data_IF_439239210691
#
_entry.id   IF_439239210691
#
_cell.length_a   1.000
_cell.length_b   1.000
_cell.length_c   1.000
_cell.angle_alpha   90.00
_cell.angle_beta   90.00
_cell.angle_gamma   90.00
#
_symmetry.space_group_name_H-M   'P 1'
#
loop_
_entity.id
_entity.type
_entity.pdbx_description
1 polymer ?
#
# COMPACT_ATOMS: atom_id res chain seq x y z
N UNK A 1 13.87 -6.53 -23.77
CA UNK A 1 14.26 -5.22 -22.48
C UNK A 1 12.48 -4.81 -22.08
N UNK A 2 12.55 -4.65 -21.27
CA UNK A 2 11.03 -4.78 -21.09
C UNK A 2 10.11 -3.50 -20.85
N UNK A 3 9.30 -3.08 -19.23
CA UNK A 3 8.97 -1.83 -19.50
C UNK A 3 10.09 -0.91 -19.05
N UNK A 4 9.86 0.76 -19.48
CA UNK A 4 10.41 1.89 -18.97
C UNK A 4 10.24 2.57 -18.55
N UNK A 5 10.59 3.70 -17.78
CA UNK A 5 10.63 4.60 -17.02
C UNK A 5 10.89 6.12 -17.59
N UNK A 6 11.28 6.03 -18.56
CA UNK A 6 11.90 7.15 -19.59
C UNK A 6 10.32 8.10 -19.91
N UNK A 7 10.50 9.42 -19.82
CA UNK A 7 9.51 10.12 -20.55
C UNK A 7 9.66 10.27 -21.96
N UNK A 8 10.44 9.63 -22.68
CA UNK A 8 10.70 9.98 -24.32
C UNK A 8 9.74 9.64 -24.80
N UNK A 9 9.34 9.36 -24.69
CA UNK A 9 7.98 8.16 -25.04
C UNK A 9 6.89 9.25 -24.82
N UNK A 10 6.64 9.93 -24.08
CA UNK A 10 5.49 10.90 -24.15
C UNK A 10 5.69 12.32 -24.88
N UNK A 11 4.63 13.30 -24.69
CA UNK A 11 4.49 14.22 -25.84
C UNK A 11 5.12 15.75 -24.98
N UNK A 12 5.69 16.49 -25.62
CA UNK A 12 6.03 17.73 -24.93
C UNK A 12 4.63 18.25 -24.30
N UNK A 13 5.13 19.47 -23.54
CA UNK A 13 4.00 20.51 -22.69
C UNK A 13 3.15 20.64 -23.83
N UNK A 14 3.42 21.31 -25.36
CA UNK A 14 3.19 22.05 -26.15
C UNK A 14 2.33 21.04 -27.28
N UNK A 15 1.99 19.56 -26.51
CA UNK A 15 1.35 18.46 -27.55
C UNK A 15 2.21 17.58 -28.07
N UNK A 16 3.41 18.40 -28.91
CA UNK A 16 4.12 17.89 -30.07
C UNK A 16 4.70 16.06 -29.61
N UNK A 17 4.81 15.77 -30.65
CA UNK A 17 5.41 14.32 -30.39
C UNK A 17 6.71 14.30 -30.90
N UNK A 18 7.65 13.87 -29.86
CA UNK A 18 8.88 13.82 -29.50
C UNK A 18 9.63 12.72 -30.63
N UNK A 19 10.99 12.98 -31.11
CA UNK A 19 11.35 12.15 -32.02
C UNK A 19 12.30 10.64 -30.81
N UNK A 20 12.23 9.95 -31.72
CA UNK A 20 13.60 8.87 -30.95
C UNK A 20 14.84 8.83 -31.25
N UNK A 21 15.40 9.59 -30.68
CA UNK A 21 16.64 9.64 -30.75
C UNK A 21 17.99 8.28 -30.11
N UNK A 22 17.64 7.76 -29.19
CA UNK A 22 18.24 6.76 -28.62
C UNK A 22 17.16 5.20 -28.20
N UNK A 23 18.23 4.16 -28.22
CA UNK A 23 17.20 2.67 -27.46
C UNK A 23 17.16 3.14 -26.01
N UNK A 24 16.37 2.09 -25.87
CA UNK A 24 16.13 2.21 -24.01
C UNK A 24 17.31 1.85 -23.08
N UNK A 25 17.73 2.35 -22.16
CA UNK A 25 19.00 2.26 -21.24
C UNK A 25 18.70 1.20 -19.84
N UNK A 26 19.35 0.44 -19.39
CA UNK A 26 19.31 -0.26 -18.45
C UNK A 26 18.81 0.35 -17.03
N UNK A 27 19.04 1.74 -16.70
CA UNK A 27 18.79 2.21 -15.47
C UNK A 27 17.72 3.01 -15.70
N UNK A 28 16.71 2.88 -16.80
CA UNK A 28 15.40 3.51 -17.13
C UNK A 28 14.49 2.48 -16.90
N UNK A 29 15.17 0.95 -17.01
CA UNK A 29 13.71 -0.39 -16.54
C UNK A 29 13.10 -0.09 -15.58
N UNK A 30 11.69 -0.53 -15.48
CA UNK A 30 11.22 -0.74 -14.79
C UNK A 30 11.05 -2.59 -14.02
N UNK A 31 9.87 -2.85 -13.44
CA UNK A 31 9.76 -4.27 -13.38
C UNK A 31 8.00 -3.95 -12.86
N UNK A 32 7.53 -5.62 -13.39
CA UNK A 32 5.64 -5.48 -12.62
C UNK A 32 5.40 -5.48 -11.81
N UNK A 33 4.44 -4.63 -10.94
CA UNK A 33 4.14 -4.97 -9.42
C UNK A 33 4.17 -6.04 -9.08
N UNK A 34 3.85 -5.95 -7.63
CA UNK A 34 4.18 -7.29 -6.69
C UNK A 34 2.87 -8.39 -6.59
N UNK A 35 1.75 -7.08 -6.55
CA UNK A 35 0.38 -7.64 -5.91
C UNK A 35 0.71 -8.52 -5.15
N UNK A 36 1.29 -7.98 -3.71
CA UNK A 36 0.78 -8.58 -2.89
C UNK A 36 -0.31 -9.01 -1.81
N UNK A 37 -0.73 -10.34 -1.72
CA UNK A 37 -1.88 -11.25 -0.99
C UNK A 37 -1.58 -11.54 0.23
N UNK A 38 -3.08 -11.38 1.22
CA UNK A 38 -3.43 -12.14 2.09
C UNK A 38 -2.80 -13.55 1.99
N UNK A 39 -1.56 -14.41 2.95
CA UNK A 39 -1.18 -15.69 3.03
C UNK A 39 0.03 -16.03 3.57
N UNK A 40 0.61 -17.30 3.34
CA UNK A 40 2.16 -17.55 3.97
C UNK A 40 3.18 -16.80 3.83
N UNK A 41 3.65 -16.36 4.44
CA UNK A 41 4.88 -15.59 3.76
C UNK A 41 5.68 -15.88 2.76
N UNK A 42 5.93 -15.50 1.75
CA UNK A 42 6.61 -15.31 0.54
C UNK A 42 7.19 -14.12 0.23
N UNK A 43 8.50 -14.40 0.74
CA UNK A 43 9.14 -12.60 -0.20
C UNK A 43 10.51 -13.35 -1.51
N UNK A 44 10.56 -12.66 -2.31
CA UNK A 44 11.25 -12.71 -2.89
C UNK A 44 12.64 -11.71 -2.90
N UNK A 45 13.63 -11.74 -3.05
CA UNK A 45 15.00 -10.71 -3.13
C UNK A 45 14.91 -10.71 -4.69
N UNK A 46 15.05 -9.04 -4.82
CA UNK A 46 15.14 -8.94 -5.70
C UNK A 46 16.60 -7.62 -5.51
N UNK A 47 17.46 -8.05 -6.76
CA UNK A 47 18.83 -7.01 -7.30
C UNK A 47 18.50 -5.81 -7.63
N UNK A 48 18.70 -5.09 -7.22
CA UNK A 48 18.43 -3.29 -7.88
C UNK A 48 19.92 -2.95 -8.23
N UNK A 49 20.03 -1.60 -8.80
CA UNK A 49 21.57 -0.86 -9.05
C UNK A 49 22.13 -0.40 -8.04
N UNK A 50 23.84 -0.57 -8.09
CA UNK A 50 24.68 -0.54 -7.15
C UNK A 50 24.60 -1.84 -5.97
N UNK A 51 24.40 -2.82 -6.51
CA UNK A 51 24.47 -4.58 -5.50
C UNK A 51 22.92 -4.47 -4.57
N UNK A 52 22.34 -3.25 -4.09
CA UNK A 52 21.54 -2.86 -3.07
C UNK A 52 20.71 -4.16 -3.66
N UNK A 53 19.87 -4.83 -2.77
CA UNK A 53 18.31 -5.84 -2.93
C UNK A 53 16.95 -4.94 -2.21
N UNK A 54 16.08 -5.39 -2.57
CA UNK A 54 14.53 -5.42 -2.35
C UNK A 54 13.91 -6.72 -1.91
N UNK A 55 13.17 -5.87 -1.19
CA UNK A 55 12.04 -7.53 -0.26
C UNK A 55 10.75 -7.13 -1.44
N UNK A 56 10.46 -8.02 -2.05
CA UNK A 56 9.17 -8.26 -2.79
C UNK A 56 8.08 -9.09 -2.13
N UNK A 57 7.44 -8.71 -1.25
CA UNK A 57 6.74 -9.55 -0.54
C UNK A 57 5.45 -9.81 -1.69
N UNK A 58 5.12 -11.17 -1.69
CA UNK A 58 4.09 -11.63 -2.76
C UNK A 58 3.02 -12.50 -2.10
N UNK A 59 3.12 -12.93 -0.83
CA UNK A 59 1.85 -13.11 0.27
C UNK A 59 2.79 -12.52 1.62
N UNK A 60 1.58 -12.29 2.60
CA UNK A 60 2.06 -12.18 3.36
C UNK A 60 0.52 -11.99 4.75
N UNK A 61 0.82 -12.30 5.72
CA UNK A 61 -0.26 -13.01 6.54
C UNK A 61 -0.25 -12.30 8.26
N UNK A 62 0.76 -11.50 8.07
CA UNK A 62 1.00 -10.88 9.59
C UNK A 62 1.70 -9.60 9.35
N UNK A 63 2.08 -8.49 10.25
CA UNK A 63 2.36 -7.19 10.09
C UNK A 63 2.85 -6.69 11.14
N UNK A 64 3.66 -5.91 11.66
CA UNK A 64 3.73 -4.75 13.02
C UNK A 64 2.52 -3.44 13.75
N UNK A 65 1.97 -3.55 13.98
CA UNK A 65 0.92 -2.33 13.91
C UNK A 65 0.93 -1.98 15.27
N UNK A 66 1.03 -0.43 15.24
CA UNK A 66 0.70 0.45 16.77
C UNK A 66 -0.44 0.91 16.67
N UNK A 67 -0.82 1.08 17.97
CA UNK A 67 -1.70 1.64 18.40
C UNK A 67 -1.10 2.96 19.12
N UNK A 68 -1.61 4.02 18.61
CA UNK A 68 -1.22 5.44 18.53
C UNK A 68 -1.42 5.88 19.83
N UNK A 69 -2.24 5.70 21.02
CA UNK A 69 -2.83 6.38 21.97
C UNK A 69 -1.72 5.65 23.26
N UNK A 70 -1.96 4.25 23.61
CA UNK A 70 -1.01 3.69 24.12
C UNK A 70 0.31 3.53 23.94
N UNK A 71 1.25 3.80 23.18
CA UNK A 71 1.83 3.83 22.45
C UNK A 71 3.32 2.38 22.45
N UNK A 72 1.66 1.54 22.31
CA UNK A 72 2.04 -0.08 22.39
C UNK A 72 2.24 -0.52 20.84
N UNK A 73 2.90 -1.34 20.20
CA UNK A 73 3.09 -1.78 19.24
C UNK A 73 3.50 -3.37 18.91
N UNK A 74 2.33 -4.15 18.25
CA UNK A 74 2.27 -5.74 18.37
C UNK A 74 2.20 -6.02 16.66
N UNK A 75 2.87 -7.53 16.75
CA UNK A 75 3.27 -8.11 15.60
C UNK A 75 1.20 -8.60 15.59
N UNK A 76 0.81 -8.68 14.54
CA UNK A 76 -1.10 -9.17 14.47
C UNK A 76 -1.01 -9.10 13.23
N UNK A 77 -2.10 -10.40 12.81
CA UNK A 77 -2.29 -11.65 11.71
C UNK A 77 -3.41 -10.70 10.50
N UNK A 78 -2.78 -10.43 9.59
CA UNK A 78 -4.21 -9.82 8.53
C UNK A 78 -4.79 -10.01 8.17
N UNK A 79 -6.29 -10.42 8.38
CA UNK A 79 -7.52 -10.95 8.39
C UNK A 79 -7.67 -10.76 6.78
N UNK A 80 -8.57 -9.78 6.75
CA UNK A 80 -9.37 -9.27 5.67
C UNK A 80 -8.62 -7.82 5.19
N UNK A 81 -9.00 -7.40 3.80
CA UNK A 81 -8.69 -6.09 3.37
C UNK A 81 -10.11 -5.68 3.09
N UNK A 82 -10.45 -4.56 3.62
CA UNK A 82 -11.42 -4.03 3.10
C UNK A 82 -11.21 -3.13 2.10
N UNK A 83 -12.43 -2.39 1.18
CA UNK A 83 -12.03 -2.04 -0.12
C UNK A 83 -11.23 -1.18 0.02
N UNK A 84 -10.41 -1.17 -1.26
CA UNK A 84 -9.77 -0.02 -2.11
C UNK A 84 -10.00 0.37 -3.48
N UNK A 85 -10.77 1.45 -3.04
CA UNK A 85 -11.16 2.17 -4.85
C UNK A 85 -11.02 3.59 -4.60
N UNK A 86 -10.26 3.82 -5.60
CA UNK A 86 -9.69 5.04 -6.32
C UNK A 86 -11.05 6.20 -6.62
N UNK A 87 -11.28 6.97 -6.50
CA UNK A 87 -12.55 8.13 -6.84
C UNK A 87 -13.87 7.43 -6.64
N UNK A 88 -14.96 7.76 -5.73
CA UNK A 88 -16.18 8.61 -6.12
C UNK A 88 -16.80 8.45 -4.61
N UNK A 89 -17.60 10.27 -4.57
CA UNK A 89 -18.96 11.25 -4.02
C UNK A 89 -18.34 11.09 -2.33
N UNK A 90 -18.63 12.77 -2.08
CA UNK A 90 -18.93 13.43 -0.96
C UNK A 90 -20.38 12.77 -0.37
N UNK A 91 -20.66 12.90 0.97
CA UNK A 91 -21.58 13.72 1.94
C UNK A 91 -21.24 13.35 3.13
N UNK A 92 -21.82 14.24 4.03
CA UNK A 92 -21.18 14.42 5.59
C UNK A 92 -21.61 13.74 6.34
N UNK A 93 -21.81 13.41 8.02
CA UNK A 93 -22.41 13.05 9.15
C UNK A 93 -21.16 12.59 10.26
N UNK A 94 -22.08 12.90 11.28
CA UNK A 94 -21.22 12.72 12.45
C UNK A 94 -21.58 11.58 13.36
N UNK A 95 -21.19 10.72 14.69
CA UNK A 95 -19.97 11.06 15.01
C UNK A 95 -19.66 9.01 15.79
N UNK A 96 -18.85 8.91 16.52
CA UNK A 96 -18.24 7.82 17.03
C UNK A 96 -19.09 7.19 17.78
N UNK A 97 -19.21 5.61 17.91
CA UNK A 97 -19.25 5.00 18.90
C UNK A 97 -18.87 3.47 18.42
N UNK A 98 -17.67 3.47 17.76
CA UNK A 98 -17.24 2.77 16.86
C UNK A 98 -15.77 2.04 17.23
N UNK A 99 -15.29 2.01 18.09
CA UNK A 99 -14.13 1.58 18.43
C UNK A 99 -14.48 -0.06 19.39
N UNK A 100 -15.34 0.12 20.57
CA UNK A 100 -15.18 -0.59 21.31
C UNK A 100 -16.47 -2.21 20.74
N UNK A 101 -17.01 -1.74 19.62
CA UNK A 101 -17.55 -2.48 19.03
C UNK A 101 -16.70 -3.62 18.13
N UNK A 102 -15.63 -2.89 18.04
CA UNK A 102 -14.58 -3.77 17.27
C UNK A 102 -13.87 -4.68 18.39
N UNK A 103 -13.71 -4.16 19.87
CA UNK A 103 -13.17 -5.10 20.49
C UNK A 103 -13.91 -6.29 20.98
N UNK A 104 -15.39 -6.31 21.02
CA UNK A 104 -16.45 -6.99 20.88
C UNK A 104 -16.34 -8.10 19.81
N UNK A 105 -15.61 -7.91 18.81
CA UNK A 105 -16.20 -8.46 17.45
C UNK A 105 -14.60 -9.00 17.49
N UNK A 106 -13.23 -8.80 18.37
CA UNK A 106 -12.07 -10.02 18.01
C UNK A 106 -11.53 -9.27 17.21
N UNK A 107 -11.54 -7.96 16.42
CA UNK A 107 -10.84 -7.32 14.99
C UNK A 107 -10.95 -5.78 15.09
N UNK A 108 -9.58 -5.27 15.03
CA UNK A 108 -9.59 -3.79 14.97
C UNK A 108 -9.30 -3.42 13.70
N UNK A 109 -9.76 -2.54 12.80
CA UNK A 109 -9.18 -1.71 11.62
C UNK A 109 -7.82 -0.65 11.68
N UNK A 110 -7.57 -1.22 10.58
CA UNK A 110 -6.09 -0.32 11.00
C UNK A 110 -5.29 -0.03 9.47
N UNK A 111 -4.46 0.78 9.25
CA UNK A 111 -3.87 1.19 8.11
C UNK A 111 -2.31 0.91 7.79
N UNK A 112 -2.18 0.20 6.61
CA UNK A 112 -0.78 -0.41 6.13
C UNK A 112 0.02 0.96 5.90
N UNK A 113 0.97 1.68 6.65
CA UNK A 113 1.73 2.79 6.09
C UNK A 113 2.97 2.07 5.50
N UNK A 114 3.27 1.06 5.90
CA UNK A 114 4.51 0.41 4.85
C UNK A 114 4.37 0.08 3.14
N UNK A 115 5.38 -0.18 2.77
CA UNK A 115 5.33 -0.45 1.09
C UNK A 115 6.04 -1.75 0.95
N UNK A 116 4.68 -2.76 0.75
CA UNK A 116 5.07 -4.30 0.72
C UNK A 116 6.09 -4.78 0.03
N UNK A 117 5.60 -3.82 -1.26
CA UNK A 117 6.49 -4.38 -2.55
C UNK A 117 7.95 -4.18 -3.35
N UNK A 118 8.28 -3.21 -1.84
CA UNK A 118 9.85 -2.84 -1.73
C UNK A 118 10.55 -3.68 -0.40
N UNK A 119 9.87 -3.81 0.45
CA UNK A 119 10.36 -3.76 2.08
C UNK A 119 9.98 -5.00 2.48
N UNK A 120 9.06 -5.71 1.86
CA UNK A 120 8.57 -7.13 1.79
C UNK A 120 7.67 -6.75 3.44
N UNK A 121 7.07 -5.94 3.86
CA UNK A 121 6.53 -5.86 5.45
C UNK A 121 5.42 -5.34 5.11
N UNK A 122 3.98 -5.48 5.64
CA UNK A 122 2.92 -4.95 6.38
C UNK A 122 2.67 -4.36 7.28
N UNK A 123 3.46 -3.05 7.90
CA UNK A 123 3.65 -2.29 9.04
C UNK A 123 2.46 -1.20 8.76
N UNK A 124 2.01 -1.08 9.60
CA UNK A 124 0.95 0.00 9.80
C UNK A 124 0.74 0.93 11.46
N UNK A 125 -0.77 1.51 11.26
CA UNK A 125 -1.35 1.74 12.71
C UNK A 125 -2.38 1.04 12.70
N UNK A 126 -3.13 1.22 14.36
CA UNK A 126 -4.63 1.12 14.41
C UNK A 126 -5.38 2.41 14.10
N UNK A 127 -6.47 2.62 13.75
CA UNK A 127 -7.05 3.70 13.43
C UNK A 127 -8.14 3.72 14.91
N UNK A 128 -8.11 4.53 14.70
CA UNK A 128 -8.40 5.55 15.89
C UNK A 128 -9.28 7.31 15.69
N UNK A 129 -10.22 7.31 16.95
CA UNK A 129 -11.03 8.84 16.72
C UNK A 129 -11.77 9.06 15.36
N UNK A 130 -11.47 10.04 15.09
CA UNK A 130 -12.31 10.88 13.43
C UNK A 130 -11.60 10.24 12.26
N UNK A 131 -10.49 9.49 11.89
CA UNK A 131 -10.01 8.84 11.27
C UNK A 131 -10.73 7.11 11.36
N UNK A 132 -10.72 6.72 12.07
CA UNK A 132 -11.66 5.40 12.41
C UNK A 132 -12.97 5.87 11.73
N UNK A 133 -13.39 6.74 12.63
CA UNK A 133 -14.82 7.51 12.21
C UNK A 133 -15.12 7.52 10.64
N UNK A 134 -13.75 8.31 9.98
CA UNK A 134 -13.78 8.57 8.58
C UNK A 134 -14.48 7.21 7.87
N UNK A 135 -13.08 5.98 7.90
CA UNK A 135 -13.02 5.00 7.39
C UNK A 135 -14.39 3.93 7.23
N UNK A 136 -14.74 4.31 8.71
CA UNK A 136 -16.06 3.42 8.87
C UNK A 136 -17.48 3.99 7.99
N UNK A 137 -17.57 5.13 7.87
CA UNK A 137 -18.54 5.92 6.99
C UNK A 137 -18.29 5.57 5.43
N UNK A 138 -16.98 5.43 5.05
CA UNK A 138 -16.00 4.69 3.99
C UNK A 138 -16.61 3.37 3.50
N UNK A 139 -16.67 2.56 4.58
CA UNK A 139 -16.71 1.16 4.44
C UNK A 139 -17.81 0.32 4.94
N UNK A 140 -19.21 1.22 5.20
CA UNK A 140 -20.10 1.00 5.16
C UNK A 140 -21.50 1.16 4.28
N UNK A 141 -20.54 1.85 3.00
CA UNK A 141 -21.24 2.71 1.98
C UNK A 141 -21.20 2.18 0.24
#
# INVERSE_FOLDING_TARGET
>A
MGISRDSRHKRSATGAKRSHYRKKRAFEKGRQPANTRIGPKRIHLVRTRGGNQKFRGLRLESGNFSWGSEGIARKVRVIVVEKKQAARFAAQGKVEPALEKQFEAGRLYAVVSSRPGQSGRVDGYILEGEELAFYQRAIRK
#
